data_IF_388496652672
#
_entry.id   IF_388496652672
#
_cell.length_a   1.000
_cell.length_b   1.000
_cell.length_c   1.000
_cell.angle_alpha   90.00
_cell.angle_beta   90.00
_cell.angle_gamma   90.00
#
_symmetry.space_group_name_H-M   'P 1'
#
loop_
_entity.id
_entity.type
_entity.pdbx_description
1 polymer ?
#
# COMPACT_ATOMS: atom_id res chain seq x y z
N UNK A 1 -18.29 24.74 11.43
CA UNK A 1 -17.58 23.52 11.74
C UNK A 1 -16.05 23.31 11.09
N UNK A 2 -14.99 23.61 11.94
CA UNK A 2 -13.69 23.29 11.43
C UNK A 2 -13.40 21.60 11.36
N UNK A 3 -12.18 21.55 10.25
CA UNK A 3 -12.41 20.36 9.70
C UNK A 3 -11.41 19.82 11.03
N UNK A 4 -11.22 20.08 12.14
CA UNK A 4 -10.64 19.40 13.25
C UNK A 4 -11.15 18.46 14.05
N UNK A 5 -12.76 18.75 13.65
CA UNK A 5 -13.87 17.82 13.77
C UNK A 5 -14.32 16.86 13.32
N UNK A 6 -14.01 16.43 12.39
CA UNK A 6 -13.77 15.54 11.33
C UNK A 6 -12.74 14.45 11.08
N UNK A 7 -11.26 15.03 11.69
CA UNK A 7 -10.03 14.60 11.51
C UNK A 7 -10.00 13.78 13.32
N UNK A 8 -10.52 14.44 14.36
CA UNK A 8 -10.80 13.99 15.67
C UNK A 8 -11.76 12.68 15.94
N UNK A 9 -12.81 12.82 14.68
CA UNK A 9 -13.83 11.98 14.75
C UNK A 9 -13.38 10.43 13.72
N UNK A 10 -12.40 10.67 13.02
CA UNK A 10 -11.75 9.60 12.40
C UNK A 10 -10.85 8.42 13.36
N UNK A 11 -10.64 9.40 14.83
CA UNK A 11 -10.15 8.24 15.83
C UNK A 11 -10.55 7.74 16.78
N UNK A 12 -11.83 6.91 15.70
CA UNK A 12 -12.94 6.58 16.95
C UNK A 12 -12.69 5.49 18.01
N UNK A 13 -12.88 5.67 19.59
CA UNK A 13 -12.20 4.98 20.37
C UNK A 13 -12.84 3.21 20.23
N UNK A 14 -13.45 3.08 19.18
CA UNK A 14 -13.92 1.38 19.00
C UNK A 14 -13.11 0.83 17.87
N UNK A 15 -12.31 1.60 17.19
CA UNK A 15 -11.11 1.06 16.27
C UNK A 15 -9.92 0.08 17.71
N UNK A 16 -9.76 1.09 18.51
CA UNK A 16 -8.99 -0.22 19.64
C UNK A 16 -8.95 -1.51 19.69
N UNK A 17 -10.63 -1.82 19.88
CA UNK A 17 -11.04 -3.31 20.00
C UNK A 17 -10.81 -4.37 18.97
N UNK A 18 -10.29 -3.93 17.86
CA UNK A 18 -10.41 -5.03 16.93
C UNK A 18 -9.63 -5.23 15.87
N UNK A 19 -9.01 -6.68 15.45
CA UNK A 19 -8.35 -7.06 15.30
C UNK A 19 -7.81 -6.92 13.34
N UNK A 20 -8.83 -6.44 12.72
CA UNK A 20 -8.58 -6.16 11.83
C UNK A 20 -9.50 -4.80 10.88
N UNK A 21 -9.24 -4.12 10.38
CA UNK A 21 -9.65 -2.89 10.24
C UNK A 21 -9.92 -2.67 8.93
N UNK A 22 -11.25 -2.81 8.11
CA UNK A 22 -11.30 -2.38 6.80
C UNK A 22 -12.49 -1.20 6.36
N UNK A 23 -11.49 -0.11 5.84
CA UNK A 23 -11.84 1.15 5.22
C UNK A 23 -11.86 1.88 4.22
N UNK A 24 -13.19 2.03 3.85
CA UNK A 24 -12.80 3.31 2.58
C UNK A 24 -13.17 4.77 3.04
N UNK A 25 -12.66 5.33 2.46
CA UNK A 25 -12.34 6.89 2.53
C UNK A 25 -12.45 7.59 0.85
N UNK A 26 -13.21 8.78 1.09
CA UNK A 26 -13.59 9.80 -0.07
C UNK A 26 -13.35 10.91 0.47
N UNK A 27 -12.63 11.28 0.12
CA UNK A 27 -11.79 12.59 1.13
C UNK A 27 -11.53 13.94 0.16
N UNK A 28 -11.52 14.53 0.03
CA UNK A 28 -11.03 15.95 -0.82
C UNK A 28 -10.05 17.01 0.12
N UNK A 29 -8.73 15.59 -0.05
CA UNK A 29 -7.37 15.97 0.75
C UNK A 29 -6.87 16.80 0.30
N UNK A 30 -6.67 16.90 -1.12
CA UNK A 30 -5.70 17.92 -1.97
C UNK A 30 -6.30 19.38 -1.72
N UNK A 31 -7.54 19.04 -1.67
CA UNK A 31 -7.72 20.99 -1.21
C UNK A 31 -8.30 21.28 0.07
N UNK A 32 -7.68 20.85 0.82
CA UNK A 32 -7.83 21.49 2.48
C UNK A 32 -6.41 22.32 2.74
N UNK A 33 -6.17 22.76 3.91
CA UNK A 33 -5.30 23.21 3.85
C UNK A 33 -3.97 22.40 4.49
N UNK A 34 -3.16 23.24 4.06
CA UNK A 34 -1.77 22.34 4.13
C UNK A 34 -1.53 21.70 5.72
N UNK A 35 -1.69 22.38 7.05
CA UNK A 35 -1.42 22.68 8.06
C UNK A 35 -2.11 20.78 8.21
N UNK A 36 -3.89 20.69 7.55
CA UNK A 36 -4.84 19.46 7.88
C UNK A 36 -4.15 18.41 6.95
N UNK A 37 -3.25 18.62 5.89
CA UNK A 37 -2.80 17.71 4.92
C UNK A 37 -1.40 16.94 5.82
N UNK A 38 -0.75 17.78 6.21
CA UNK A 38 0.32 17.41 7.24
C UNK A 38 -0.03 16.31 8.57
N UNK A 39 -1.14 17.09 8.78
CA UNK A 39 -1.18 16.53 10.50
C UNK A 39 -2.26 15.28 10.13
N UNK A 40 -3.00 14.62 8.93
CA UNK A 40 -3.31 13.37 8.24
C UNK A 40 -2.13 12.61 8.15
N UNK A 41 -1.09 13.23 7.14
CA UNK A 41 0.31 12.00 6.92
C UNK A 41 1.22 12.01 8.70
N UNK A 42 0.89 12.60 9.30
CA UNK A 42 1.60 12.55 10.54
C UNK A 42 1.09 11.61 11.19
N UNK A 43 -0.29 11.81 11.63
CA UNK A 43 -1.45 10.61 12.15
C UNK A 43 -0.86 8.94 11.85
N UNK A 44 -0.23 9.23 10.61
CA UNK A 44 0.31 7.80 9.89
C UNK A 44 1.40 7.28 10.44
N UNK A 45 2.05 8.19 10.92
CA UNK A 45 3.61 8.22 11.26
C UNK A 45 3.36 8.15 12.74
N UNK A 46 2.69 8.54 13.39
CA UNK A 46 2.59 8.73 14.72
C UNK A 46 2.23 6.59 15.72
N UNK A 47 2.01 6.23 14.35
CA UNK A 47 2.11 4.54 14.71
C UNK A 47 3.09 3.66 14.74
N UNK A 48 4.36 4.48 14.60
CA UNK A 48 5.80 4.27 14.38
C UNK A 48 5.72 3.53 16.36
N UNK A 49 5.46 4.46 16.87
CA UNK A 49 5.42 4.49 18.48
C UNK A 49 5.14 3.01 19.15
N UNK A 50 5.73 2.10 19.25
CA UNK A 50 5.60 0.56 19.92
C UNK A 50 4.77 0.12 20.52
N UNK A 51 3.26 0.75 20.57
CA UNK A 51 2.28 0.31 21.31
C UNK A 51 0.99 0.47 21.26
N UNK A 52 0.84 0.45 20.07
CA UNK A 52 0.19 0.07 19.20
C UNK A 52 0.41 -0.87 17.97
N UNK A 53 -0.04 -2.02 18.68
CA UNK A 53 -0.05 -2.68 16.87
C UNK A 53 -2.01 -2.70 16.64
N UNK A 54 -2.00 -1.90 15.74
CA UNK A 54 -3.30 -1.70 14.84
C UNK A 54 -3.30 -2.88 13.50
N UNK A 55 -4.20 -4.04 14.43
CA UNK A 55 -4.08 -4.85 13.21
C UNK A 55 -4.24 -4.47 11.78
N UNK A 56 -4.16 -5.68 10.62
CA UNK A 56 -4.03 -5.45 9.49
C UNK A 56 -5.03 -4.20 9.13
N UNK A 57 -5.09 -3.14 8.77
CA UNK A 57 -5.55 -2.29 8.26
C UNK A 57 -5.77 -2.15 6.30
N UNK A 58 -6.23 -2.26 5.99
CA UNK A 58 -6.87 -2.39 4.88
C UNK A 58 -7.89 -1.01 4.36
N UNK A 59 -7.21 -0.18 3.79
CA UNK A 59 -7.42 1.16 3.52
C UNK A 59 -7.67 1.61 1.99
N UNK A 60 -9.03 1.87 1.29
CA UNK A 60 -9.16 2.90 -0.02
C UNK A 60 -9.10 4.14 0.36
N UNK A 61 -8.95 4.59 -0.33
CA UNK A 61 -8.96 6.22 -0.53
C UNK A 61 -9.44 6.32 -2.41
N UNK A 62 -10.04 7.46 -2.29
CA UNK A 62 -10.12 8.40 -3.73
C UNK A 62 -9.79 9.43 -3.66
N UNK A 63 -9.50 9.41 -4.71
CA UNK A 63 -8.76 10.95 -4.58
C UNK A 63 -9.35 11.80 -5.66
N UNK A 64 -10.04 13.26 -6.19
CA UNK A 64 -9.61 13.79 -7.15
C UNK A 64 -8.70 14.47 -7.52
N UNK A 65 -8.17 14.17 -8.54
CA UNK A 65 -7.42 14.67 -9.31
C UNK A 65 -6.77 15.90 -10.57
N UNK A 66 -8.57 15.65 -10.81
CA UNK A 66 -8.37 16.37 -11.84
C UNK A 66 -8.52 17.84 -11.73
N UNK A 67 -8.96 18.60 -10.24
CA UNK A 67 -9.37 19.80 -10.14
C UNK A 67 -8.17 20.31 -9.12
N UNK A 68 -7.27 19.75 -9.16
CA UNK A 68 -5.95 19.95 -8.03
C UNK A 68 -4.72 20.64 -9.20
N UNK A 69 -4.42 21.30 -8.75
CA UNK A 69 -3.06 21.89 -9.32
C UNK A 69 -1.67 21.03 -9.28
N UNK A 70 -1.61 19.61 -9.79
CA UNK A 70 -0.36 18.95 -9.57
C UNK A 70 0.45 19.33 -10.08
N UNK A 71 0.84 20.92 -10.41
CA UNK A 71 2.16 21.64 -10.26
C UNK A 71 2.80 21.56 -9.07
N UNK A 72 2.20 21.85 -8.08
CA UNK A 72 2.30 22.12 -6.97
C UNK A 72 3.56 21.05 -6.18
N UNK A 73 4.43 21.98 -5.63
CA UNK A 73 5.46 20.41 -5.28
C UNK A 73 5.05 19.72 -4.25
N UNK A 74 4.49 21.01 -3.56
CA UNK A 74 4.08 20.77 -2.06
C UNK A 74 2.81 19.50 -2.07
N UNK A 75 2.02 19.58 -2.84
CA UNK A 75 0.92 18.35 -3.59
C UNK A 75 1.42 16.98 -3.66
N UNK A 76 2.85 17.23 -4.43
CA UNK A 76 3.96 16.12 -4.63
C UNK A 76 4.36 15.75 -3.18
N UNK A 77 5.23 16.48 -2.54
CA UNK A 77 5.79 15.91 -1.32
C UNK A 77 4.37 15.28 -0.53
N UNK A 78 3.20 15.81 -0.34
CA UNK A 78 2.19 15.00 0.67
C UNK A 78 2.27 13.92 0.62
N UNK A 79 1.57 13.52 -1.16
CA UNK A 79 1.33 12.72 -1.36
C UNK A 79 2.39 11.07 -1.41
N UNK A 80 3.97 11.71 -1.43
CA UNK A 80 5.00 10.56 -1.12
C UNK A 80 4.90 10.37 0.36
N UNK A 81 4.88 11.43 1.17
CA UNK A 81 5.05 11.29 2.54
C UNK A 81 3.27 10.44 3.19
N UNK A 82 2.51 10.90 2.41
CA UNK A 82 1.18 9.94 2.55
C UNK A 82 1.42 8.68 2.16
N UNK A 83 2.28 8.01 1.20
CA UNK A 83 2.24 6.81 0.88
C UNK A 83 3.41 6.40 1.44
N UNK A 84 4.52 6.80 2.53
CA UNK A 84 5.24 6.57 2.74
C UNK A 84 5.38 5.83 4.00
N UNK A 85 4.66 7.06 4.90
CA UNK A 85 3.89 6.56 5.85
C UNK A 85 3.22 5.25 6.33
N UNK A 86 2.60 4.84 4.87
CA UNK A 86 1.31 4.10 4.89
C UNK A 86 2.09 2.39 4.92
N UNK A 87 3.29 2.11 5.88
CA UNK A 87 4.29 0.98 6.24
C UNK A 87 3.61 -0.31 6.24
N UNK A 88 2.53 -0.43 7.06
CA UNK A 88 2.44 -1.38 7.66
C UNK A 88 0.44 -0.95 6.86
N UNK A 89 0.22 -0.88 6.24
CA UNK A 89 -1.51 -0.60 5.80
C UNK A 89 -1.43 -1.28 4.69
N UNK A 90 -2.22 -2.25 4.25
CA UNK A 90 -2.74 -2.15 2.74
C UNK A 90 -3.53 -1.19 2.17
N UNK A 91 -3.05 -1.06 1.34
CA UNK A 91 -3.84 0.89 0.30
C UNK A 91 -3.84 0.95 -0.68
N UNK A 92 -5.21 0.89 -1.28
CA UNK A 92 -5.52 1.28 -2.30
C UNK A 92 -5.80 2.61 -2.76
N UNK A 93 -5.19 3.32 -3.74
CA UNK A 93 -5.42 4.75 -4.22
C UNK A 93 -6.52 4.63 -5.37
N UNK A 94 -7.35 5.46 -4.96
CA UNK A 94 -8.12 5.39 -6.76
C UNK A 94 -8.59 6.90 -7.07
N UNK A 95 -8.52 6.54 -8.56
CA UNK A 95 -9.11 8.11 -9.47
C UNK A 95 -10.51 8.55 -8.98
N UNK A 96 -11.37 9.61 -9.12
CA UNK A 96 -12.71 9.83 -9.12
C UNK A 96 -12.56 11.29 -8.79
N UNK A 97 -13.26 11.75 -9.34
CA UNK A 97 -13.91 13.58 -9.57
C UNK A 97 -15.17 13.42 -8.35
N UNK A 98 -15.55 12.29 -8.57
CA UNK A 98 -16.58 11.99 -7.21
C UNK A 98 -16.40 12.95 -5.72
N UNK A 99 -14.82 12.75 -5.41
CA UNK A 99 -14.52 13.30 -4.04
C UNK A 99 -14.53 14.66 -3.92
N UNK A 100 -14.42 15.12 -5.10
CA UNK A 100 -14.49 17.21 -4.88
C UNK A 100 -15.53 17.55 -3.83
N UNK A 101 -15.08 18.42 -3.07
CA UNK A 101 -15.95 18.77 -1.80
C UNK A 101 -16.62 17.79 -0.63
N UNK A 102 -15.71 16.53 -0.77
CA UNK A 102 -15.99 15.53 0.01
C UNK A 102 -15.34 14.89 1.20
N UNK A 103 -15.96 14.89 2.48
CA UNK A 103 -15.25 14.15 3.24
C UNK A 103 -15.70 12.79 3.72
N UNK A 104 -15.92 11.69 3.49
CA UNK A 104 -16.61 10.51 3.99
C UNK A 104 -15.36 9.67 4.09
N UNK A 105 -15.58 9.07 5.19
CA UNK A 105 -14.86 7.64 5.88
C UNK A 105 -15.56 6.68 6.93
N UNK A 106 -15.55 5.79 5.99
CA UNK A 106 -16.31 4.39 6.74
C UNK A 106 -15.74 3.37 7.00
N UNK A 107 -15.98 3.06 8.32
CA UNK A 107 -15.30 1.76 8.63
C UNK A 107 -16.64 0.89 8.61
N UNK A 108 -15.87 -0.33 8.00
CA UNK A 108 -16.92 -1.50 7.80
C UNK A 108 -17.69 -1.89 9.43
N UNK A 109 -18.60 -2.24 9.24
CA UNK A 109 -19.23 -2.63 10.73
C UNK A 109 -19.22 -1.88 11.85
N UNK A 110 -18.62 -0.88 11.99
CA UNK A 110 -18.10 -0.06 13.21
C UNK A 110 -18.65 1.31 12.79
N UNK A 111 -18.13 2.28 12.37
CA UNK A 111 -19.01 3.68 12.46
C UNK A 111 -18.41 4.07 10.85
N UNK A 112 -19.30 5.57 10.50
CA UNK A 112 -19.02 6.30 9.24
C UNK A 112 -19.32 7.73 9.63
N UNK A 113 -18.36 8.05 9.18
CA UNK A 113 -17.72 9.91 8.98
C UNK A 113 -18.34 9.95 7.67
N UNK A 114 -19.09 11.69 7.76
CA UNK A 114 -19.51 12.20 6.55
C UNK A 114 -19.83 13.64 6.56
N UNK A 115 -19.35 14.58 6.09
CA UNK A 115 -18.81 16.16 6.00
C UNK A 115 -18.94 15.97 4.46
N UNK A 116 -19.11 17.59 4.18
CA UNK A 116 -19.01 18.53 2.83
C UNK A 116 -17.81 19.34 3.04
N UNK A 117 -16.74 19.95 2.46
CA UNK A 117 -16.07 21.21 2.31
C UNK A 117 -16.88 22.27 1.92
N UNK A 118 -17.21 23.23 2.92
CA UNK A 118 -17.06 24.64 2.02
C UNK A 118 -15.99 25.41 1.92
N UNK A 119 -15.02 25.50 2.48
CA UNK A 119 -13.60 26.21 2.02
C UNK A 119 -12.50 25.22 2.84
N UNK A 120 -11.18 25.75 2.48
CA UNK A 120 -9.80 24.52 2.65
C UNK A 120 -9.59 24.40 4.76
N UNK A 121 -10.50 24.95 4.80
CA UNK A 121 -10.72 24.83 6.60
C UNK A 121 -11.70 24.33 7.01
N UNK A 122 -13.08 25.03 6.40
CA UNK A 122 -14.17 24.14 7.33
C UNK A 122 -15.06 23.63 6.26
N UNK A 123 -16.12 22.67 7.02
CA UNK A 123 -17.12 21.93 6.81
C UNK A 123 -18.09 22.55 6.60
N UNK A 124 -19.37 22.06 6.32
CA UNK A 124 -20.86 23.05 6.13
C UNK A 124 -21.17 21.80 6.93
N UNK A 125 -21.06 20.69 7.32
CA UNK A 125 -21.80 19.52 8.22
C UNK A 125 -20.54 18.63 8.46
N UNK A 126 -20.70 18.07 9.78
CA UNK A 126 -20.19 16.53 9.97
C UNK A 126 -21.03 15.78 10.75
N UNK A 127 -21.15 14.91 9.92
CA UNK A 127 -22.30 13.83 10.89
C UNK A 127 -22.07 12.36 10.93
N UNK A 128 -21.84 11.73 12.06
CA UNK A 128 -21.08 10.21 12.40
C UNK A 128 -22.52 9.73 12.83
N UNK A 129 -22.17 8.19 12.04
CA UNK A 129 -23.15 7.58 12.00
C UNK A 129 -22.60 6.31 12.84
N UNK A 130 -23.18 5.55 13.98
CA UNK A 130 -22.67 4.46 14.96
C UNK A 130 -23.49 3.54 14.40
N UNK A 131 -24.61 3.86 13.94
CA UNK A 131 -25.77 2.52 13.68
C UNK A 131 -24.58 1.57 12.85
N UNK A 132 -24.58 0.01 12.83
CA UNK A 132 -23.83 -0.80 12.40
C UNK A 132 -24.45 -1.09 10.71
N UNK A 133 -25.39 -0.89 10.64
CA UNK A 133 -26.42 -1.30 9.77
C UNK A 133 -25.86 -0.12 8.65
N UNK A 134 -26.39 1.00 9.03
CA UNK A 134 -26.33 2.19 8.11
C UNK A 134 -24.61 2.13 7.95
N UNK A 135 -23.90 2.20 8.36
CA UNK A 135 -22.40 2.20 8.68
C UNK A 135 -22.07 1.14 7.25
N UNK A 136 -22.36 0.18 7.76
CA UNK A 136 -21.94 -1.05 6.64
C UNK A 136 -22.65 -0.74 4.95
N UNK A 137 -23.71 -0.33 5.31
CA UNK A 137 -24.52 0.16 4.15
C UNK A 137 -23.72 1.32 2.91
N UNK A 138 -22.71 2.01 3.60
CA UNK A 138 -22.17 3.23 3.23
C UNK A 138 -20.39 2.56 3.07
N UNK A 139 -20.61 1.85 3.48
CA UNK A 139 -19.38 0.78 3.36
C UNK A 139 -19.10 0.34 2.55
N UNK A 140 -20.33 -0.43 1.90
CA UNK A 140 -20.38 -1.42 0.83
C UNK A 140 -20.83 -0.29 -0.37
N UNK A 141 -21.63 1.01 -0.10
CA UNK A 141 -21.63 1.95 -1.11
C UNK A 141 -20.51 2.77 -1.68
N UNK A 142 -19.54 3.15 -0.98
CA UNK A 142 -18.21 3.39 -1.13
C UNK A 142 -17.06 2.65 -2.19
N UNK A 143 -17.18 1.42 -1.59
CA UNK A 143 -16.78 0.02 -1.93
C UNK A 143 -16.90 0.02 -3.70
N UNK A 144 -18.34 0.32 -3.91
CA UNK A 144 -18.75 -0.05 -5.08
C UNK A 144 -18.20 1.06 -5.91
N UNK A 145 -18.28 2.35 -5.72
CA UNK A 145 -18.13 3.02 -6.06
C UNK A 145 -16.14 3.13 -6.62
N UNK A 146 -15.59 3.00 -5.89
CA UNK A 146 -14.12 2.88 -5.59
C UNK A 146 -13.71 1.68 -6.96
N UNK A 147 -14.60 0.67 -7.39
CA UNK A 147 -14.36 -0.71 -8.11
C UNK A 147 -15.05 0.24 -9.32
N UNK A 148 -15.50 0.97 -9.15
CA UNK A 148 -15.82 1.47 -10.79
C UNK A 148 -14.44 2.73 -11.35
N UNK A 149 -13.94 3.01 -10.33
CA UNK A 149 -13.14 4.19 -11.16
C UNK A 149 -11.69 3.52 -11.05
N UNK A 150 -10.93 4.18 -11.89
CA UNK A 150 -9.24 4.17 -11.97
C UNK A 150 -8.56 3.64 -10.52
N UNK A 151 -8.19 2.39 -10.46
CA UNK A 151 -7.24 2.29 -9.27
C UNK A 151 -5.47 3.00 -10.23
N UNK A 152 -4.95 3.64 -8.78
CA UNK A 152 -3.90 4.44 -9.33
C UNK A 152 -2.88 3.57 -8.05
N UNK A 153 -2.70 3.37 -7.55
CA UNK A 153 -1.99 2.87 -6.56
C UNK A 153 -2.40 1.99 -5.81
N UNK A 154 -1.84 0.80 -5.67
CA UNK A 154 -1.75 -0.23 -4.61
C UNK A 154 -0.56 -0.61 -3.77
N UNK A 155 -0.60 -0.57 -2.73
CA UNK A 155 0.29 -1.03 -2.02
C UNK A 155 -0.38 -2.48 -0.87
N UNK A 156 0.11 -3.54 -0.92
CA UNK A 156 -0.02 -4.42 0.05
C UNK A 156 1.36 -5.59 0.31
N UNK A 157 0.89 -6.29 0.72
CA UNK A 157 2.15 -7.24 1.33
C UNK A 157 2.35 -8.49 0.27
N UNK A 158 3.79 -8.94 0.18
CA UNK A 158 4.06 -10.04 -1.05
C UNK A 158 2.71 -11.20 -0.53
N UNK A 159 2.69 -11.17 0.45
CA UNK A 159 2.46 -12.29 1.52
C UNK A 159 0.19 -12.38 0.94
N UNK A 160 -0.18 -11.38 1.06
CA UNK A 160 -1.12 -10.70 1.16
C UNK A 160 -1.74 -10.95 -0.73
N UNK A 161 -0.75 -10.64 -1.67
CA UNK A 161 -0.95 -10.80 -2.72
C UNK A 161 -0.75 -12.32 -2.92
N UNK A 162 0.01 -13.09 -2.46
CA UNK A 162 -0.12 -14.53 -3.04
C UNK A 162 -1.48 -15.07 -2.27
N UNK A 163 -1.72 -15.07 -1.31
CA UNK A 163 -3.06 -15.10 -1.07
C UNK A 163 -4.38 -15.27 -1.53
N UNK A 164 -4.40 -14.19 -2.26
CA UNK A 164 -5.42 -13.51 -3.18
C UNK A 164 -5.34 -13.80 -4.86
N UNK A 165 -4.15 -14.69 -4.82
CA UNK A 165 -3.58 -14.66 -6.14
C UNK A 165 -3.59 -13.67 -7.46
N UNK A 166 -3.45 -12.83 -6.60
CA UNK A 166 -3.22 -11.01 -7.49
C UNK A 166 -1.81 -11.57 -7.54
N UNK A 167 -0.83 -11.69 -7.62
CA UNK A 167 0.55 -11.80 -7.48
C UNK A 167 0.41 -12.24 -8.77
N UNK A 168 0.28 -13.13 -9.66
CA UNK A 168 0.09 -13.43 -11.09
C UNK A 168 -0.57 -12.57 -11.76
N UNK A 169 -1.59 -11.69 -11.52
CA UNK A 169 -1.86 -10.71 -12.25
C UNK A 169 -1.51 -9.55 -12.11
N UNK A 170 -0.33 -9.42 -11.02
CA UNK A 170 0.49 -8.30 -10.98
C UNK A 170 1.73 -8.43 -12.15
N UNK A 171 2.35 -9.07 -12.07
CA UNK A 171 2.88 -9.89 -13.20
C UNK A 171 2.88 -9.74 -14.48
N UNK A 172 1.73 -10.68 -14.83
CA UNK A 172 1.28 -10.16 -16.06
C UNK A 172 -0.05 -8.82 -16.62
N UNK A 173 0.86 -8.13 -16.05
CA UNK A 173 0.24 -6.74 -16.18
C UNK A 173 0.52 -6.10 -17.86
N UNK A 174 -0.10 -5.55 -18.54
CA UNK A 174 0.08 -4.51 -19.59
C UNK A 174 1.54 -3.69 -19.88
N UNK A 175 2.51 -3.50 -19.94
CA UNK A 175 3.60 -2.76 -20.23
C UNK A 175 4.24 -2.23 -18.50
N UNK A 176 4.58 -3.60 -18.07
CA UNK A 176 5.30 -3.34 -16.58
C UNK A 176 6.25 -2.77 -16.28
N UNK A 177 6.14 -1.97 -15.36
CA UNK A 177 7.45 -1.17 -14.77
C UNK A 177 7.68 -1.67 -13.52
N UNK A 178 8.98 -2.18 -13.04
CA UNK A 178 8.89 -2.08 -11.37
C UNK A 178 10.52 -1.24 -11.44
N UNK A 179 9.71 -0.82 -9.65
CA UNK A 179 11.09 0.78 -9.51
C UNK A 179 11.16 -0.35 -8.35
N UNK A 180 12.46 -0.74 -8.31
CA UNK A 180 12.95 -1.80 -7.05
C UNK A 180 14.46 -0.86 -6.13
N UNK A 181 14.21 -1.00 -4.38
CA UNK A 181 14.62 -0.83 -3.57
C UNK A 181 15.76 -1.45 -3.18
N UNK A 182 15.36 -2.70 -3.41
CA UNK A 182 16.45 -4.17 -3.09
C UNK A 182 16.31 -4.91 -4.01
N UNK A 183 17.51 -5.84 -4.03
CA UNK A 183 17.17 -7.19 -5.02
C UNK A 183 15.89 -8.13 -4.42
N UNK A 184 14.87 -8.88 -5.31
CA UNK A 184 13.92 -9.65 -4.80
C UNK A 184 14.10 -11.00 -5.45
N UNK A 185 13.24 -11.70 -5.25
CA UNK A 185 13.28 -13.35 -5.90
C UNK A 185 13.49 -13.36 -7.21
N UNK A 186 12.53 -12.58 -7.81
CA UNK A 186 12.72 -12.23 -9.30
C UNK A 186 13.84 -12.50 -10.53
N UNK A 187 14.99 -12.05 -9.44
CA UNK A 187 15.90 -12.25 -9.99
C UNK A 187 17.06 -13.45 -9.99
N UNK A 188 16.42 -14.70 -8.64
CA UNK A 188 17.45 -15.92 -8.37
C UNK A 188 17.06 -16.82 -9.21
N UNK A 189 18.38 -17.22 -9.63
CA UNK A 189 18.68 -18.52 -10.16
C UNK A 189 17.94 -19.71 -9.53
N UNK A 190 17.38 -20.57 -10.22
CA UNK A 190 16.61 -21.88 -10.01
C UNK A 190 17.36 -22.39 -8.61
N UNK A 191 19.00 -23.13 -8.42
CA UNK A 191 19.45 -23.30 -7.70
C UNK A 191 19.36 -22.28 -5.90
N UNK A 192 19.79 -21.52 -6.75
CA UNK A 192 19.77 -20.25 -5.71
C UNK A 192 18.10 -20.20 -4.91
N UNK A 193 17.44 -20.35 -5.70
CA UNK A 193 15.99 -19.83 -5.24
C UNK A 193 15.41 -20.89 -4.43
N UNK A 194 15.93 -22.47 -5.02
CA UNK A 194 15.60 -23.66 -4.09
C UNK A 194 16.60 -23.73 -2.84
N UNK A 195 17.76 -23.18 -2.63
CA UNK A 195 18.50 -22.84 -1.43
C UNK A 195 18.01 -22.04 -0.63
N UNK A 196 17.30 -21.07 -0.61
CA UNK A 196 16.60 -19.93 -0.38
C UNK A 196 15.69 -20.52 0.80
N UNK A 197 14.65 -21.34 -0.48
CA UNK A 197 13.79 -21.93 0.13
C UNK A 197 13.46 -22.82 1.05
N UNK A 198 14.58 -23.33 0.75
CA UNK A 198 14.75 -24.59 1.76
C UNK A 198 14.81 -24.41 3.04
N UNK A 199 16.31 -23.33 3.22
CA UNK A 199 16.62 -22.50 4.55
C UNK A 199 15.39 -21.27 5.21
N UNK A 200 15.09 -20.82 4.27
CA UNK A 200 13.59 -19.95 5.29
C UNK A 200 12.47 -20.46 4.96
N UNK A 201 12.08 -21.52 4.81
CA UNK A 201 10.79 -22.16 4.70
C UNK A 201 10.13 -22.06 6.13
N UNK A 202 10.61 -22.36 7.38
CA UNK A 202 10.35 -22.02 9.03
C UNK A 202 10.08 -20.62 9.25
N UNK A 203 10.29 -19.27 8.35
CA UNK A 203 10.30 -18.06 7.97
C UNK A 203 9.24 -17.37 7.86
N UNK A 204 8.86 -17.89 6.15
CA UNK A 204 8.14 -17.95 5.19
C UNK A 204 6.36 -18.64 5.81
N UNK A 205 5.74 -17.95 6.99
CA UNK A 205 5.48 -18.64 8.19
C UNK A 205 3.76 -19.14 7.24
N UNK A 206 3.46 -18.52 6.02
CA UNK A 206 1.83 -18.67 5.18
C UNK A 206 1.94 -19.35 4.56
N UNK A 207 3.22 -19.21 3.17
CA UNK A 207 2.93 -19.82 2.13
C UNK A 207 3.53 -21.24 1.14
N UNK A 208 2.85 -21.83 1.03
CA UNK A 208 2.94 -22.84 0.49
C UNK A 208 4.05 -22.92 -0.43
N UNK A 209 5.44 -23.87 -0.50
CA UNK A 209 6.55 -23.94 -0.65
C UNK A 209 6.24 -24.54 -2.32
N UNK A 210 5.28 -24.86 -2.71
CA UNK A 210 4.99 -25.19 -4.40
C UNK A 210 4.46 -24.21 -4.97
N UNK A 211 3.44 -23.09 -4.20
CA UNK A 211 3.41 -22.27 -4.79
C UNK A 211 4.55 -20.87 -4.64
N UNK A 212 5.22 -20.82 -3.67
CA UNK A 212 6.34 -19.71 -4.14
C UNK A 212 7.02 -20.54 -5.72
N UNK A 213 7.53 -21.78 -5.73
CA UNK A 213 8.23 -22.37 -6.82
C UNK A 213 7.58 -21.77 -8.53
N UNK A 214 6.06 -22.39 -8.07
CA UNK A 214 5.29 -21.64 -8.96
C UNK A 214 5.58 -20.39 -9.59
N UNK A 215 5.41 -19.38 -8.67
CA UNK A 215 5.39 -17.96 -8.81
C UNK A 215 6.64 -17.94 -9.31
N UNK A 216 8.25 -18.56 -8.76
CA UNK A 216 9.22 -17.97 -9.55
C UNK A 216 9.44 -18.43 -11.08
N UNK A 217 8.99 -19.38 -11.04
CA UNK A 217 8.70 -20.37 -12.61
C UNK A 217 7.95 -19.25 -13.62
N UNK A 218 6.39 -19.12 -12.99
CA UNK A 218 6.22 -17.72 -14.04
C UNK A 218 6.56 -16.30 -14.41
N UNK A 219 7.51 -15.85 -13.11
CA UNK A 219 8.44 -14.91 -13.20
C UNK A 219 9.73 -15.01 -13.74
N UNK A 220 10.01 -15.71 -13.97
CA UNK A 220 11.53 -16.33 -14.91
C UNK A 220 10.60 -16.36 -16.46
N UNK A 221 9.68 -17.16 -16.74
CA UNK A 221 9.05 -16.84 -18.11
C UNK A 221 8.76 -15.87 -18.50
N UNK A 222 8.20 -14.97 -17.65
CA UNK A 222 7.91 -13.57 -17.64
C UNK A 222 8.94 -12.73 -18.03
N UNK A 223 9.88 -12.68 -17.33
CA UNK A 223 11.58 -12.12 -17.61
C UNK A 223 12.42 -12.29 -18.81
N UNK A 224 11.75 -13.63 -19.21
CA UNK A 224 12.45 -14.28 -20.61
C UNK A 224 11.77 -13.84 -21.72
N UNK A 225 10.27 -13.38 -21.59
CA UNK A 225 9.50 -13.25 -22.81
C UNK A 225 9.19 -11.91 -23.06
N UNK A 226 9.05 -10.89 -21.99
CA UNK A 226 8.71 -9.41 -22.14
C UNK A 226 9.09 -8.29 -21.95
N UNK A 227 8.78 -7.43 -22.50
CA UNK A 227 9.48 -6.20 -22.59
C UNK A 227 9.15 -6.08 -20.88
N UNK A 228 9.80 -6.06 -19.89
CA UNK A 228 9.74 -5.39 -18.46
C UNK A 228 11.15 -4.39 -18.75
N UNK A 229 10.67 -3.13 -18.25
CA UNK A 229 11.28 -1.95 -17.62
C UNK A 229 11.75 -2.53 -16.15
N UNK A 230 13.01 -2.71 -15.55
CA UNK A 230 12.87 -2.97 -14.22
C UNK A 230 14.52 -1.86 -13.88
N UNK A 231 13.48 -0.76 -12.63
CA UNK A 231 14.93 0.09 -11.96
C UNK A 231 14.83 0.18 -11.10
N UNK A 232 16.22 0.34 -10.60
CA UNK A 232 16.92 0.27 -9.09
C UNK A 232 17.59 1.64 -9.00
N UNK A 233 16.78 1.89 -7.66
CA UNK A 233 18.36 2.79 -7.00
C UNK A 233 19.13 2.88 -7.16
N UNK A 234 19.99 3.99 -7.37
CA UNK A 234 21.47 4.04 -7.64
C UNK A 234 22.49 3.15 -6.02
N UNK A 235 21.77 3.05 -4.84
CA UNK A 235 22.56 2.75 -4.01
C UNK A 235 22.42 1.29 -4.21
N UNK A 236 21.48 0.68 -4.69
CA UNK A 236 20.91 -0.93 -4.69
C UNK A 236 22.40 -1.51 -4.47
N UNK A 237 22.55 -1.24 -5.42
CA UNK A 237 23.92 -2.66 -6.20
C UNK A 237 25.18 -2.23 -4.95
N UNK A 238 25.36 -1.04 -4.09
CA UNK A 238 26.38 -0.72 -3.26
C UNK A 238 25.75 -1.35 -1.84
N UNK A 239 24.92 -0.69 -1.70
CA UNK A 239 23.76 -1.69 -0.54
C UNK A 239 24.03 -3.41 -0.37
N UNK A 240 23.57 -3.93 -1.38
CA UNK A 240 23.60 -5.17 -1.65
C UNK A 240 25.10 -6.02 -1.44
N UNK A 241 25.69 -5.30 -2.18
CA UNK A 241 27.44 -6.00 -2.20
C UNK A 241 28.15 -5.15 -0.81
N UNK A 242 27.37 -4.85 0.05
CA UNK A 242 27.82 -4.37 1.43
C UNK A 242 27.51 -5.28 2.34
N UNK A 243 25.51 -5.56 2.50
CA UNK A 243 25.29 -6.19 3.33
C UNK A 243 24.60 -7.46 3.30
N UNK A 244 24.33 -7.78 1.65
CA UNK A 244 24.14 -9.05 0.85
C UNK A 244 22.58 -9.27 1.33
N UNK A 245 21.97 -8.08 2.27
CA UNK A 245 20.19 -8.25 2.04
C UNK A 245 19.55 -8.23 0.71
N UNK A 246 18.32 -8.93 0.69
CA UNK A 246 17.60 -8.94 0.06
C UNK A 246 16.23 -9.80 0.07
N UNK A 247 14.95 -8.92 -0.39
CA UNK A 247 13.47 -9.31 -0.28
C UNK A 247 13.47 -10.42 -0.90
N UNK A 248 12.88 -11.94 -0.03
CA UNK A 248 12.27 -12.80 -0.11
C UNK A 248 10.98 -13.21 -0.33
N UNK A 249 10.29 -13.20 -1.32
CA UNK A 249 8.71 -12.67 -0.61
C UNK A 249 8.06 -12.06 0.33
N UNK A 250 8.77 -10.74 0.67
CA UNK A 250 8.36 -10.52 1.53
C UNK A 250 9.13 -10.20 2.93
N UNK A 251 10.41 -11.21 3.11
CA UNK A 251 11.23 -11.27 4.00
C UNK A 251 12.26 -10.89 3.76
N UNK A 252 13.11 -10.29 4.77
CA UNK A 252 14.52 -9.88 4.46
C UNK A 252 15.57 -10.94 4.99
N UNK A 253 15.93 -11.46 3.85
CA UNK A 253 17.14 -12.53 4.05
C UNK A 253 18.59 -12.11 3.63
N UNK A 254 19.78 -11.98 4.27
CA UNK A 254 21.59 -11.72 4.61
C UNK A 254 21.80 -13.26 3.35
N UNK A 255 22.12 -12.81 1.89
CA UNK A 255 22.80 -14.06 1.48
C UNK A 255 24.65 -13.75 1.76
N UNK A 256 25.08 -15.05 1.67
CA UNK A 256 26.32 -15.15 1.79
C UNK A 256 27.13 -14.84 0.83
N UNK A 257 28.29 -14.60 1.09
CA UNK A 257 29.35 -13.82 -0.02
C UNK A 257 29.57 -14.51 -1.50
N UNK A 258 29.14 -16.18 -1.06
CA UNK A 258 28.94 -17.09 -2.52
C UNK A 258 27.69 -16.94 -3.23
N UNK A 259 26.39 -17.13 -2.07
CA UNK A 259 24.95 -16.41 -3.03
C UNK A 259 25.44 -15.20 -3.24
N UNK A 260 26.21 -14.43 -3.09
CA UNK A 260 25.86 -13.00 -3.64
C UNK A 260 26.68 -13.23 -5.13
N UNK A 261 27.75 -13.61 -4.84
CA UNK A 261 28.45 -13.98 -6.31
C UNK A 261 27.95 -14.62 -7.52
N UNK A 262 26.90 -15.48 -6.71
CA UNK A 262 26.04 -16.61 -7.47
C UNK A 262 25.03 -15.86 -8.20
N UNK A 263 24.49 -15.12 -7.83
CA UNK A 263 23.39 -13.86 -8.71
C UNK A 263 23.84 -12.62 -8.60
N UNK A 264 24.88 -11.86 -8.60
CA UNK A 264 25.66 -11.18 -9.72
C UNK A 264 26.00 -12.04 -11.51
N UNK A 265 26.61 -12.43 -10.91
CA UNK A 265 26.78 -13.54 -12.32
C UNK A 265 25.72 -13.78 -12.76
N UNK A 266 24.75 -14.20 -12.28
CA UNK A 266 23.24 -14.68 -13.45
C UNK A 266 22.74 -13.07 -13.34
N UNK A 267 22.62 -12.43 -12.96
CA UNK A 267 22.04 -10.74 -13.39
C UNK A 267 23.05 -10.36 -14.90
N UNK A 268 24.24 -10.54 -14.66
CA UNK A 268 25.37 -10.05 -15.65
C UNK A 268 24.90 -10.60 -16.90
N UNK A 269 24.25 -11.70 -17.21
CA UNK A 269 23.83 -12.39 -18.37
C UNK A 269 22.91 -12.05 -19.33
#
# INVERSE_FOLDING_TARGET
LTLDQFIFKMKHPSLRKVDSVNCHAMVDILNIDTNYQMLIAEMNGLHNDRKLVLPGVHFSLMLDLEHTDLSNSKIAVFLIDLLSNLANIDFNLYYGTQAEKKLIFSVKDIYSISGMLMDQNHCLSVTTIEDETLSSELYHKLKSLCNKESLLIRKTSIEAMIRSHEYEHALFAQNPACLLAHFTEHFLPDDLHEELLETFEPVLDQADPNTLRHLHSLTKQLLSSAPIKILFYASVFNDFAISGEMDFYGCRVQLTPKQRLVLMNYIDR
#
